data_IF_790412095648
#
_entry.id   IF_790412095648
#
_cell.length_a   1.000
_cell.length_b   1.000
_cell.length_c   1.000
_cell.angle_alpha   90.00
_cell.angle_beta   90.00
_cell.angle_gamma   90.00
#
_symmetry.space_group_name_H-M   'P 1'
#
loop_
_entity.id
_entity.type
_entity.pdbx_description
1 polymer ?
#
# COMPACT_ATOMS: atom_id res chain seq x y z
N UNK A 1 10.48 11.27 -21.42
CA UNK A 1 9.47 11.26 -21.30
C UNK A 1 8.85 11.38 -20.01
N UNK A 2 8.22 12.48 -19.68
CA UNK A 2 6.71 12.46 -18.09
C UNK A 2 5.85 12.52 -18.97
N UNK A 3 5.09 11.54 -18.19
CA UNK A 3 3.54 11.32 -18.42
C UNK A 3 2.61 11.97 -16.67
N UNK A 4 2.11 13.00 -17.00
CA UNK A 4 0.94 13.16 -15.72
C UNK A 4 -0.08 12.53 -15.61
N UNK A 5 -0.45 11.21 -14.85
CA UNK A 5 -1.38 10.65 -14.47
C UNK A 5 -2.44 11.14 -13.50
N UNK A 6 -2.81 12.23 -13.41
CA UNK A 6 -3.67 13.20 -12.09
C UNK A 6 -5.03 14.10 -12.92
N UNK A 7 -6.26 13.45 -12.44
CA UNK A 7 -7.06 14.47 -12.88
C UNK A 7 -7.23 15.52 -12.56
N UNK A 8 -6.46 16.64 -11.40
CA UNK A 8 -6.54 17.71 -10.86
C UNK A 8 -6.27 18.67 -11.80
N UNK A 9 -7.08 19.53 -12.54
CA UNK A 9 -5.73 20.57 -12.98
C UNK A 9 -5.27 21.54 -12.70
N UNK A 10 -5.06 21.92 -11.14
CA UNK A 10 -4.00 22.26 -10.52
C UNK A 10 -2.90 21.64 -10.17
N UNK A 11 -2.95 20.55 -10.05
CA UNK A 11 -1.90 19.55 -10.19
C UNK A 11 -1.06 19.54 -10.81
N UNK A 12 -1.88 19.05 -11.99
CA UNK A 12 -0.98 18.99 -13.75
C UNK A 12 -0.41 20.16 -13.93
N UNK A 13 -0.70 21.21 -13.75
CA UNK A 13 -0.15 22.86 -14.12
C UNK A 13 0.45 23.40 -13.02
N UNK A 14 0.49 22.76 -12.26
CA UNK A 14 1.97 23.07 -11.46
C UNK A 14 2.95 21.96 -10.97
N UNK A 15 2.77 20.77 -11.54
CA UNK A 15 3.97 19.51 -12.02
C UNK A 15 4.51 19.99 -13.28
N UNK A 16 3.52 20.86 -14.64
CA UNK A 16 4.09 21.18 -15.90
C UNK A 16 5.00 22.06 -15.37
N UNK A 17 4.78 23.43 -14.02
CA UNK A 17 5.64 24.22 -14.23
C UNK A 17 6.82 24.14 -13.47
N UNK A 18 7.17 23.18 -12.81
CA UNK A 18 8.31 22.60 -11.94
C UNK A 18 8.71 21.81 -13.02
N UNK A 19 8.09 20.80 -13.95
CA UNK A 19 9.37 20.29 -14.78
C UNK A 19 10.17 20.76 -15.80
N UNK A 20 9.11 21.82 -16.23
CA UNK A 20 9.67 22.96 -17.58
C UNK A 20 10.86 23.64 -16.73
N UNK A 21 10.82 24.39 -15.44
CA UNK A 21 11.99 25.14 -14.96
C UNK A 21 13.39 23.73 -14.90
N UNK A 22 12.66 22.74 -14.57
CA UNK A 22 13.93 21.63 -14.44
C UNK A 22 14.56 21.21 -15.55
N UNK A 23 13.84 20.61 -16.77
CA UNK A 23 13.88 19.91 -17.71
C UNK A 23 13.18 21.18 -19.16
N UNK A 24 13.99 22.06 -19.06
CA UNK A 24 13.53 22.63 -20.79
C UNK A 24 13.17 21.47 -21.73
N UNK A 25 12.07 21.92 -22.22
CA UNK A 25 11.58 21.03 -23.31
C UNK A 25 11.74 19.34 -23.54
N UNK A 26 11.32 19.14 -22.54
CA UNK A 26 11.11 17.62 -22.19
C UNK A 26 9.87 17.35 -22.84
N UNK A 27 9.46 16.38 -23.66
CA UNK A 27 8.32 15.53 -23.93
C UNK A 27 7.43 15.49 -22.63
N UNK A 28 6.45 15.57 -22.96
CA UNK A 28 5.13 15.73 -22.10
C UNK A 28 3.78 15.56 -22.17
N UNK A 29 3.24 14.43 -21.57
CA UNK A 29 1.97 13.88 -21.94
C UNK A 29 0.88 13.98 -20.38
N UNK A 30 -0.30 13.82 -21.44
CA UNK A 30 -1.45 13.85 -19.84
C UNK A 30 -2.05 12.24 -20.08
N UNK A 31 -2.85 11.67 -19.13
CA UNK A 31 -3.49 11.03 -19.13
C UNK A 31 -4.96 11.13 -17.80
N UNK A 32 -5.87 10.92 -18.32
CA UNK A 32 -6.90 10.96 -17.35
C UNK A 32 -7.32 9.52 -16.88
N UNK A 33 -6.67 8.81 -17.61
CA UNK A 33 -7.02 7.41 -17.14
C UNK A 33 -6.55 6.40 -17.42
N UNK A 34 -6.90 5.03 -17.08
CA UNK A 34 -5.51 3.66 -17.49
C UNK A 34 -5.60 3.39 -18.88
N UNK A 35 -6.62 3.84 -19.72
CA UNK A 35 -6.25 3.46 -20.85
C UNK A 35 -5.21 4.02 -21.70
N UNK A 36 -5.68 5.41 -21.75
CA UNK A 36 -5.07 6.63 -22.03
C UNK A 36 -3.38 6.63 -21.53
N UNK A 37 -3.41 6.26 -20.70
CA UNK A 37 -1.69 5.98 -19.72
C UNK A 37 -1.10 4.73 -20.61
N UNK A 38 -1.91 2.99 -21.07
CA UNK A 38 -1.25 2.63 -21.28
C UNK A 38 -1.08 2.91 -22.87
N UNK A 39 -1.97 3.84 -23.54
CA UNK A 39 -1.38 4.20 -24.77
C UNK A 39 -0.14 4.49 -24.95
N UNK A 40 0.32 5.80 -23.94
CA UNK A 40 1.21 7.28 -24.06
C UNK A 40 2.69 5.92 -23.63
N UNK A 41 2.27 5.06 -22.58
CA UNK A 41 3.32 3.97 -22.21
C UNK A 41 3.85 3.50 -23.85
N UNK A 42 2.87 2.73 -24.04
CA UNK A 42 3.32 2.08 -25.30
C UNK A 42 4.11 2.64 -26.42
N UNK A 43 3.74 4.25 -26.30
CA UNK A 43 4.53 4.64 -27.05
C UNK A 43 5.70 5.15 -26.64
N UNK A 44 6.12 5.09 -25.70
CA UNK A 44 7.08 5.42 -24.86
C UNK A 44 8.68 4.56 -25.11
N UNK A 45 7.60 2.78 -25.07
CA UNK A 45 8.04 2.01 -24.34
C UNK A 45 8.99 0.43 -25.42
N UNK A 46 9.81 0.64 -26.12
CA UNK A 46 10.77 -0.46 -26.63
C UNK A 46 11.82 -0.12 -26.71
N UNK A 47 12.65 0.77 -26.07
CA UNK A 47 13.89 1.07 -25.97
C UNK A 47 14.55 1.13 -24.48
N UNK A 48 16.11 0.78 -24.35
CA UNK A 48 16.19 1.07 -23.09
C UNK A 48 16.67 2.85 -22.80
N UNK A 49 16.90 3.28 -23.75
CA UNK A 49 17.14 4.58 -23.74
C UNK A 49 16.21 5.60 -23.82
N UNK A 50 14.75 5.04 -23.37
CA UNK A 50 13.13 6.01 -23.57
C UNK A 50 12.67 6.03 -22.31
N UNK A 51 13.41 5.82 -21.21
CA UNK A 51 12.57 5.85 -19.81
C UNK A 51 11.67 7.12 -19.85
N UNK A 52 10.23 6.47 -19.42
CA UNK A 52 9.29 6.79 -19.13
C UNK A 52 9.31 7.23 -17.54
N UNK A 53 9.00 8.73 -16.95
CA UNK A 53 8.71 8.69 -15.63
C UNK A 53 7.15 8.85 -15.77
N UNK A 54 6.31 8.05 -14.94
CA UNK A 54 5.02 8.19 -14.40
C UNK A 54 4.53 9.13 -13.30
N UNK A 55 4.18 10.23 -13.47
CA UNK A 55 3.90 11.02 -12.31
C UNK A 55 2.15 10.50 -12.40
N UNK A 56 1.52 9.72 -10.94
CA UNK A 56 0.22 9.11 -10.43
C UNK A 56 -0.21 9.59 -9.16
N UNK A 57 -1.29 9.92 -9.77
CA UNK A 57 -2.30 9.78 -8.57
C UNK A 57 -2.67 8.98 -8.39
N UNK A 58 -2.30 7.87 -7.76
CA UNK A 58 -3.02 6.61 -7.56
C UNK A 58 -4.91 6.63 -6.99
N UNK A 59 -4.63 7.23 -5.91
CA UNK A 59 -6.29 7.21 -4.93
C UNK A 59 -7.46 7.79 -5.88
N UNK A 60 -6.72 8.81 -6.95
CA UNK A 60 -7.75 9.15 -7.26
C UNK A 60 -8.49 8.57 -9.20
N UNK A 61 -6.87 7.62 -9.28
CA UNK A 61 -7.02 7.10 -10.90
C UNK A 61 -7.70 5.67 -10.62
N UNK A 62 -7.92 5.81 -12.01
CA UNK A 62 -9.08 4.68 -12.10
C UNK A 62 -8.66 2.76 -12.14
N UNK A 63 -7.08 2.73 -11.16
CA UNK A 63 -7.04 1.74 -10.55
C UNK A 63 -7.91 0.58 -10.21
N UNK A 64 -8.43 -0.84 -9.67
CA UNK A 64 -9.00 -1.54 -8.70
C UNK A 64 -8.45 -1.95 -7.74
N UNK A 65 -7.56 -1.59 -7.78
CA UNK A 65 -6.07 -2.10 -6.58
C UNK A 65 -4.54 -2.29 -7.08
N UNK A 66 -3.61 -2.64 -5.78
CA UNK A 66 -2.35 -2.37 -6.00
C UNK A 66 -2.08 -3.58 -7.23
N UNK A 67 -2.72 -4.96 -7.69
CA UNK A 67 -2.17 -5.59 -8.82
C UNK A 67 -2.35 -5.03 -9.80
N UNK A 68 -3.26 -4.16 -10.28
CA UNK A 68 -2.94 -3.76 -11.27
C UNK A 68 -1.77 -2.85 -11.60
N UNK A 69 -1.54 -2.09 -10.38
CA UNK A 69 -0.55 -1.58 -10.49
C UNK A 69 0.94 -1.76 -11.09
N UNK A 70 0.92 -3.01 -10.16
CA UNK A 70 1.89 -4.17 -10.32
C UNK A 70 2.69 -4.69 -11.80
N UNK A 71 1.15 -5.11 -12.13
CA UNK A 71 1.07 -5.88 -13.68
C UNK A 71 1.45 -4.58 -14.53
N UNK A 72 0.75 -3.20 -14.52
CA UNK A 72 1.27 -2.41 -15.57
C UNK A 72 2.64 -1.69 -15.11
N UNK A 73 3.02 -1.79 -14.65
CA UNK A 73 5.05 -1.40 -14.23
C UNK A 73 5.65 -2.63 -14.45
N UNK A 74 5.55 -4.07 -14.48
CA UNK A 74 5.67 -4.95 -14.93
C UNK A 74 6.01 -5.21 -16.38
N UNK A 75 4.81 -4.71 -16.82
CA UNK A 75 4.37 -4.68 -18.26
C UNK A 75 5.62 -3.46 -18.96
N UNK A 76 6.31 -2.37 -18.16
CA UNK A 76 6.67 -1.54 -18.68
C UNK A 76 8.05 -1.56 -17.41
N UNK A 77 9.02 -2.37 -17.57
CA UNK A 77 9.83 -2.00 -17.09
C UNK A 77 10.75 -1.23 -16.91
N UNK A 78 10.82 0.00 -18.23
CA UNK A 78 11.85 0.68 -18.28
C UNK A 78 11.15 2.42 -18.13
N UNK A 79 10.03 1.90 -17.00
CA UNK A 79 9.33 3.14 -16.49
C UNK A 79 9.42 3.32 -14.99
N UNK A 80 9.68 4.61 -14.82
CA UNK A 80 9.52 4.84 -13.39
C UNK A 80 8.88 5.58 -12.82
N UNK A 81 7.72 5.18 -11.65
CA UNK A 81 6.61 5.39 -11.18
C UNK A 81 6.87 6.29 -9.61
N UNK A 82 6.15 7.97 -10.27
CA UNK A 82 6.03 8.46 -9.30
C UNK A 82 4.66 8.27 -8.73
N UNK A 83 4.32 8.08 -7.43
CA UNK A 83 3.11 7.62 -6.73
C UNK A 83 2.81 9.08 -5.88
N UNK A 84 2.43 10.25 -6.49
CA UNK A 84 2.02 11.51 -6.18
C UNK A 84 0.62 11.72 -5.54
N UNK A 85 0.04 10.85 -4.50
CA UNK A 85 -1.05 11.14 -3.80
C UNK A 85 -1.45 12.11 -2.94
N UNK A 86 -1.93 12.22 -2.37
CA UNK A 86 -2.96 13.25 -0.85
C UNK A 86 -2.95 11.99 0.02
N UNK A 87 -3.46 11.12 0.24
CA UNK A 87 -3.20 9.84 0.96
C UNK A 87 -2.68 8.51 0.77
N UNK A 88 -2.15 7.62 1.39
CA UNK A 88 -1.91 6.27 1.49
C UNK A 88 -1.45 5.23 2.48
N UNK A 89 -2.01 4.46 2.57
CA UNK A 89 -2.08 3.78 3.49
C UNK A 89 -0.43 3.19 4.01
N UNK A 90 -0.25 3.43 5.76
CA UNK A 90 1.09 2.80 5.91
C UNK A 90 1.38 1.64 5.15
N UNK A 91 0.63 0.31 4.65
CA UNK A 91 0.10 -0.81 4.77
C UNK A 91 1.01 -0.86 3.22
N UNK A 92 0.38 -0.13 2.57
CA UNK A 92 0.46 0.09 1.01
C UNK A 92 1.68 0.41 0.51
N UNK A 93 2.39 1.66 1.04
CA UNK A 93 3.45 2.19 1.20
C UNK A 93 4.97 1.32 1.81
N UNK A 94 4.36 0.50 1.99
CA UNK A 94 5.42 -0.85 3.34
C UNK A 94 5.10 -2.37 1.74
N UNK A 95 4.47 -2.40 0.91
CA UNK A 95 3.99 -2.96 0.03
C UNK A 95 4.96 -2.76 -1.11
N UNK A 96 4.68 -1.66 -1.19
CA UNK A 96 4.93 -1.03 -2.72
C UNK A 96 6.36 -0.93 -2.77
N UNK A 97 7.59 -0.25 -1.54
CA UNK A 97 8.71 -0.02 -1.04
C UNK A 97 9.45 -1.39 -1.51
N UNK A 98 9.07 -2.44 -0.58
CA UNK A 98 9.32 -3.76 -0.56
C UNK A 98 9.48 -4.43 -2.35
N UNK A 99 8.49 -4.09 -2.90
CA UNK A 99 7.98 -4.68 -4.04
C UNK A 99 8.67 -4.55 -5.00
N UNK A 100 9.37 -3.66 -5.43
CA UNK A 100 9.84 -3.01 -6.60
C UNK A 100 10.42 -1.59 -6.33
N UNK A 101 11.85 -1.30 -6.85
CA UNK A 101 12.78 -0.12 -7.13
C UNK A 101 11.84 0.39 -7.57
N UNK A 102 10.94 0.37 -9.09
CA UNK A 102 10.34 1.17 -9.87
C UNK A 102 9.66 2.49 -9.38
N UNK A 103 9.21 2.44 -8.01
CA UNK A 103 8.27 3.23 -7.20
C UNK A 103 8.84 4.54 -6.52
N UNK A 104 8.85 5.83 -6.69
CA UNK A 104 9.25 6.79 -6.10
C UNK A 104 7.66 7.32 -4.68
N UNK A 105 8.06 7.89 -3.94
CA UNK A 105 6.78 7.78 -3.11
C UNK A 105 6.79 8.96 -2.65
N UNK A 106 5.51 10.04 -2.92
CA UNK A 106 5.64 11.70 -2.72
C UNK A 106 3.79 11.91 -2.90
N UNK A 107 4.19 12.67 -1.35
CA UNK A 107 2.68 13.07 -0.61
C UNK A 107 2.44 14.31 -1.83
N UNK A 108 1.05 14.83 -2.25
CA UNK A 108 0.59 16.21 -2.71
C UNK A 108 1.34 17.83 -1.60
N UNK A 109 1.32 17.21 -0.27
CA UNK A 109 1.39 18.41 0.66
C UNK A 109 2.97 18.57 0.88
N UNK A 110 4.16 17.78 -0.07
CA UNK A 110 5.44 17.91 0.38
C UNK A 110 5.95 19.24 -0.51
N UNK A 111 6.73 19.56 0.39
CA UNK A 111 7.25 20.54 -0.44
C UNK A 111 7.59 20.78 -1.19
N UNK A 112 7.59 22.18 -2.30
CA UNK A 112 8.08 21.78 -3.40
C UNK A 112 9.96 21.63 -3.70
N UNK A 113 11.16 21.82 -3.01
CA UNK A 113 12.07 21.18 -3.05
C UNK A 113 11.63 19.84 -3.29
N UNK A 114 10.97 18.86 -2.46
CA UNK A 114 10.87 17.36 -1.89
C UNK A 114 9.85 17.00 -3.51
N UNK A 115 9.58 17.77 -3.92
CA UNK A 115 8.59 17.55 -5.56
C UNK A 115 10.10 17.46 -6.66
N UNK A 116 10.83 18.26 -6.40
CA UNK A 116 11.67 18.69 -7.70
C UNK A 116 12.68 17.27 -7.37
N UNK A 117 13.20 17.08 -6.01
CA UNK A 117 14.31 15.93 -5.60
C UNK A 117 13.95 14.83 -6.10
N UNK A 118 12.34 14.47 -6.03
CA UNK A 118 11.60 13.17 -6.12
C UNK A 118 11.86 12.85 -7.86
N UNK A 119 11.69 13.97 -8.71
CA UNK A 119 11.55 14.14 -9.98
C UNK A 119 12.73 14.23 -10.19
N UNK A 120 13.97 14.45 -9.96
CA UNK A 120 15.06 14.62 -10.20
C UNK A 120 15.93 12.76 -10.20
N UNK A 121 15.22 12.63 -8.91
CA UNK A 121 16.19 10.77 -8.91
C UNK A 121 15.63 9.97 -9.76
N UNK A 122 14.18 10.13 -9.63
CA UNK A 122 13.39 9.42 -11.14
C UNK A 122 14.06 9.58 -12.37
N UNK A 123 14.52 11.05 -12.46
CA UNK A 123 15.21 11.40 -13.96
C UNK A 123 16.41 10.65 -14.19
N UNK A 124 16.84 9.91 -13.04
CA UNK A 124 18.70 9.37 -12.93
C UNK A 124 17.85 7.76 -12.77
N UNK A 125 16.69 7.39 -12.79
CA UNK A 125 16.01 6.12 -12.53
C UNK A 125 16.63 5.39 -11.09
N UNK A 126 16.82 6.39 -10.29
CA UNK A 126 16.89 6.12 -8.80
C UNK A 126 15.06 6.64 -8.04
N UNK A 127 15.09 5.37 -7.24
CA UNK A 127 13.80 5.53 -6.13
C UNK A 127 14.28 6.84 -5.49
N UNK A 128 12.90 7.78 -4.84
CA UNK A 128 13.18 8.28 -4.40
C UNK A 128 11.47 7.98 -2.66
N UNK A 129 11.66 8.42 -1.76
CA UNK A 129 11.30 8.15 -1.04
C UNK A 129 10.85 9.45 0.43
N UNK A 130 9.55 10.04 0.18
CA UNK A 130 9.49 11.54 0.76
C UNK A 130 9.47 11.20 2.39
N UNK A 131 9.76 12.56 3.13
CA UNK A 131 9.90 11.88 4.21
C UNK A 131 8.86 11.84 5.24
N UNK A 132 7.78 11.88 4.86
CA UNK A 132 6.35 11.35 5.37
C UNK A 132 6.23 9.79 5.41
N UNK A 133 6.28 9.41 3.50
CA UNK A 133 6.18 8.03 3.67
C UNK A 133 7.40 7.33 4.46
N UNK A 134 8.15 7.58 4.67
CA UNK A 134 9.51 7.46 5.38
C UNK A 134 9.14 6.93 6.97
N UNK A 135 8.45 7.98 7.42
CA UNK A 135 8.03 8.17 8.35
C UNK A 135 6.67 7.06 8.91
N UNK A 136 5.63 6.82 7.99
CA UNK A 136 4.60 5.75 8.26
C UNK A 136 5.82 4.40 7.82
N UNK A 137 6.98 4.43 7.02
CA UNK A 137 6.84 3.31 7.51
C UNK A 137 8.03 2.82 8.41
N UNK A 138 8.87 3.85 9.38
CA UNK A 138 9.02 3.22 10.53
C UNK A 138 7.58 3.43 11.65
N UNK A 139 6.78 4.45 11.53
CA UNK A 139 5.56 4.23 12.16
C UNK A 139 4.98 2.79 12.42
N UNK A 140 4.65 2.46 11.21
CA UNK A 140 4.11 0.55 10.70
C UNK A 140 5.41 -0.30 11.50
N UNK A 141 6.55 0.17 11.54
CA UNK A 141 7.64 -1.09 12.04
C UNK A 141 7.84 -0.81 13.36
N UNK A 142 7.06 0.64 13.88
CA UNK A 142 7.17 0.94 15.68
C UNK A 142 5.64 0.54 16.25
N UNK A 143 4.79 0.45 15.31
CA UNK A 143 3.83 -0.76 15.27
C UNK A 143 3.80 -1.75 14.89
N UNK A 144 5.11 -2.62 15.67
CA UNK A 144 5.22 -3.69 15.78
C UNK A 144 4.16 -3.84 17.08
N UNK A 145 2.39 -4.40 16.64
CA UNK A 145 1.45 -4.68 17.09
C UNK A 145 2.24 -5.19 18.92
N UNK A 146 1.59 -4.27 19.50
CA UNK A 146 2.39 -4.70 21.00
C UNK A 146 1.70 -5.77 21.12
N UNK A 147 0.90 -6.67 20.65
CA UNK A 147 0.22 -7.84 20.49
C UNK A 147 0.94 -8.83 19.77
N UNK A 148 1.79 -8.27 18.84
CA UNK A 148 2.60 -9.38 17.77
C UNK A 148 3.35 -10.00 18.96
N UNK A 149 3.51 -11.39 19.36
CA UNK A 149 4.13 -11.92 19.82
C UNK A 149 3.82 -12.42 21.02
N UNK A 150 2.66 -12.10 21.55
CA UNK A 150 1.89 -12.67 22.55
C UNK A 150 1.11 -13.93 22.37
N UNK A 151 0.36 -14.27 21.18
CA UNK A 151 -0.11 -15.09 20.70
C UNK A 151 0.93 -16.21 19.67
N UNK A 152 0.93 -17.26 19.68
CA UNK A 152 1.24 -18.05 18.77
C UNK A 152 0.24 -18.30 17.17
N UNK A 153 1.25 -18.45 16.14
CA UNK A 153 -0.22 -18.69 15.13
C UNK A 153 -1.26 -19.45 15.28
N UNK A 154 -1.19 -20.41 16.05
CA UNK A 154 -2.43 -21.00 16.02
C UNK A 154 -3.21 -20.16 16.65
N UNK A 155 -2.61 -20.11 17.78
CA UNK A 155 -3.78 -18.81 18.97
C UNK A 155 -4.41 -17.80 17.98
N UNK A 156 -3.90 -17.23 17.30
CA UNK A 156 -3.39 -15.97 16.30
C UNK A 156 -4.96 -16.84 15.58
N UNK A 157 -5.10 -17.73 14.72
CA UNK A 157 -5.60 -17.96 13.77
C UNK A 157 -7.10 -18.75 14.38
N UNK A 158 -6.87 -19.22 16.10
CA UNK A 158 -8.17 -19.59 16.54
C UNK A 158 -9.00 -17.93 17.19
N UNK A 159 -7.85 -17.06 17.32
CA UNK A 159 -8.53 -15.74 17.49
C UNK A 159 -9.33 -15.23 16.59
N UNK A 160 -9.28 -15.54 15.43
CA UNK A 160 -9.78 -15.17 14.17
C UNK A 160 -11.27 -15.98 13.95
N UNK A 161 -11.05 -17.08 14.38
CA UNK A 161 -12.43 -17.61 14.38
C UNK A 161 -13.02 -17.57 15.58
N UNK A 162 -12.55 -16.96 16.36
CA UNK A 162 -13.23 -16.60 17.44
C UNK A 162 -14.29 -15.09 17.08
N UNK A 163 -13.61 -14.45 16.49
CA UNK A 163 -13.95 -13.22 16.30
C UNK A 163 -15.06 -12.94 15.35
N UNK A 164 -14.97 -14.14 14.54
CA UNK A 164 -15.83 -14.05 13.02
C UNK A 164 -17.32 -14.83 13.61
N UNK A 165 -17.30 -15.22 14.85
CA UNK A 165 -18.11 -15.62 15.69
C UNK A 165 -18.09 -17.29 15.82
N UNK A 166 -17.17 -18.09 15.27
CA UNK A 166 -17.28 -19.32 15.56
C UNK A 166 -17.61 -20.11 16.71
N UNK A 167 -18.22 -20.63 16.66
CA UNK A 167 -18.58 -21.79 18.18
C UNK A 167 -16.98 -22.77 18.72
N UNK A 168 -16.69 -22.98 19.74
CA UNK A 168 -15.72 -23.64 20.23
C UNK A 168 -15.95 -25.33 19.45
N UNK A 169 -16.97 -25.83 19.59
CA UNK A 169 -17.42 -27.05 18.54
C UNK A 169 -16.92 -26.80 17.01
N UNK A 170 -17.19 -25.45 16.51
CA UNK A 170 -17.53 -25.08 14.92
C UNK A 170 -15.73 -25.08 14.86
N UNK A 171 -15.04 -24.93 15.64
CA UNK A 171 -13.60 -24.55 15.36
C UNK A 171 -12.64 -25.51 15.53
N UNK A 172 -13.61 -26.85 16.33
CA UNK A 172 -12.95 -27.98 16.66
C UNK A 172 -13.32 -28.71 15.19
N UNK A 173 -14.48 -28.69 14.84
CA UNK A 173 -14.37 -29.16 13.62
C UNK A 173 -13.45 -28.65 12.18
N UNK A 174 -13.59 -27.44 12.10
CA UNK A 174 -13.12 -26.73 11.31
C UNK A 174 -11.25 -26.87 11.06
N UNK A 175 -10.65 -27.44 12.42
CA UNK A 175 -9.63 -27.77 12.28
C UNK A 175 -9.24 -29.23 12.90
N UNK A 176 -9.84 -30.27 12.57
CA UNK A 176 -9.70 -31.43 12.88
C UNK A 176 -9.32 -31.77 14.18
N UNK A 177 -9.90 -31.13 15.37
CA UNK A 177 -9.45 -30.76 16.56
C UNK A 177 -10.65 -31.26 18.00
N UNK A 178 -9.71 -31.89 19.00
CA UNK A 178 -10.82 -31.80 19.85
C UNK A 178 -11.76 -30.41 20.64
N UNK A 179 -12.63 -31.01 21.17
CA UNK A 179 -13.36 -29.89 21.54
C UNK A 179 -12.60 -29.01 23.01
N UNK A 180 -12.03 -30.10 23.75
CA UNK A 180 -11.12 -29.68 24.38
C UNK A 180 -9.75 -28.94 24.28
N UNK A 181 -9.23 -29.42 23.41
CA UNK A 181 -8.07 -29.00 22.78
C UNK A 181 -8.47 -27.11 22.47
N UNK A 182 -9.58 -27.22 21.85
CA UNK A 182 -9.57 -25.40 21.14
C UNK A 182 -10.54 -25.14 22.77
N UNK A 183 -10.51 -25.33 23.88
CA UNK A 183 -11.33 -24.76 24.96
C UNK A 183 -10.07 -24.45 25.41
N UNK A 184 -8.87 -25.44 25.35
CA UNK A 184 -7.62 -24.90 26.25
C UNK A 184 -6.95 -23.83 25.49
N UNK A 185 -6.85 -23.97 24.55
CA UNK A 185 -6.30 -22.39 23.54
C UNK A 185 -7.06 -20.92 23.80
N UNK A 186 -8.43 -21.38 24.22
CA UNK A 186 -9.53 -20.33 24.11
C UNK A 186 -8.46 -19.62 25.48
N UNK A 187 -8.63 -20.09 26.45
CA UNK A 187 -8.28 -19.97 28.36
C UNK A 187 -6.99 -19.67 27.80
N UNK A 188 -6.40 -19.85 27.08
CA UNK A 188 -4.57 -19.53 26.99
C UNK A 188 -4.56 -18.18 26.65
N UNK A 189 -5.47 -18.36 25.06
CA UNK A 189 -5.60 -16.81 24.54
C UNK A 189 -6.35 -15.48 25.06
N UNK A 190 -7.41 -16.23 26.23
CA UNK A 190 -7.86 -14.78 27.17
C UNK A 190 -7.11 -14.39 28.54
N UNK A 191 -6.28 -15.70 28.70
CA UNK A 191 -4.90 -15.05 29.61
C UNK A 191 -4.09 -13.98 29.20
N UNK A 192 -3.39 -14.61 28.19
CA UNK A 192 -2.24 -14.48 27.37
C UNK A 192 -2.68 -12.13 27.14
N UNK A 193 -4.13 -12.41 26.49
CA UNK A 193 -4.59 -11.48 26.14
C UNK A 193 -5.14 -10.33 27.17
N UNK A 194 -5.39 -10.71 28.46
CA UNK A 194 -6.15 -10.43 29.76
C UNK A 194 -7.19 -9.72 29.50
N UNK A 195 -8.00 -10.42 28.25
CA UNK A 195 -9.63 -10.43 28.55
C UNK A 195 -10.56 -11.55 29.01
N UNK A 196 -11.07 -11.14 29.70
CA UNK A 196 -12.83 -11.75 30.25
C UNK A 196 -13.72 -12.64 29.54
N UNK A 197 -14.03 -11.69 28.05
CA UNK A 197 -15.19 -12.64 27.29
C UNK A 197 -14.71 -12.51 25.76
N UNK A 198 -15.52 -13.21 24.95
CA UNK A 198 -15.83 -13.08 23.45
C UNK A 198 -15.17 -11.61 23.13
N UNK A 199 -16.44 -10.82 23.33
CA UNK A 199 -16.48 -9.51 22.91
C UNK A 199 -15.23 -8.88 22.83
N UNK A 200 -14.51 -8.76 24.11
CA UNK A 200 -13.51 -8.14 24.07
C UNK A 200 -12.42 -8.55 23.23
N UNK A 201 -12.37 -10.07 23.32
CA UNK A 201 -11.63 -10.91 22.76
C UNK A 201 -11.45 -10.12 21.00
N UNK A 202 -12.66 -10.10 20.30
CA UNK A 202 -13.34 -10.00 19.48
C UNK A 202 -12.27 -8.22 18.85
N UNK A 203 -13.16 -7.45 20.24
CA UNK A 203 -12.49 -6.04 19.69
C UNK A 203 -10.64 -6.26 19.84
N UNK A 204 -10.43 -6.85 20.78
CA UNK A 204 -8.59 -7.07 20.10
C UNK A 204 -8.39 -7.71 18.98
N UNK A 205 -8.97 -8.40 18.38
CA UNK A 205 -9.13 -8.87 17.26
C UNK A 205 -8.67 -8.03 16.06
N UNK A 206 -9.64 -7.23 16.17
CA UNK A 206 -10.12 -5.66 15.28
C UNK A 206 -8.91 -4.88 15.40
N UNK A 207 -8.50 -4.33 16.73
CA UNK A 207 -7.27 -3.33 16.94
C UNK A 207 -6.17 -3.99 16.31
N UNK A 208 -6.42 -5.56 17.28
CA UNK A 208 -4.67 -5.99 16.06
C UNK A 208 -4.69 -6.52 15.02
N UNK A 209 -5.47 -5.92 14.10
CA UNK A 209 -5.55 -6.33 12.25
C UNK A 209 -5.77 -7.66 11.91
N UNK A 210 -6.34 -8.67 12.81
CA UNK A 210 -6.16 -9.97 12.71
C UNK A 210 -7.58 -10.26 12.13
N UNK A 211 -8.77 -9.71 12.45
CA UNK A 211 -9.58 -9.72 11.39
C UNK A 211 -10.08 -7.97 11.38
N UNK A 212 -10.58 -8.15 9.94
CA UNK A 212 -10.88 -6.73 8.94
C UNK A 212 -12.25 -6.52 9.09
N UNK A 213 -12.84 -5.26 9.32
CA UNK A 213 -14.20 -4.43 9.88
C UNK A 213 -14.93 -4.98 8.78
N UNK A 214 -14.52 -5.15 7.29
CA UNK A 214 -15.53 -5.70 6.34
C UNK A 214 -16.00 -7.03 6.25
N UNK A 215 -15.14 -8.07 6.85
CA UNK A 215 -15.25 -9.56 7.82
C UNK A 215 -15.83 -9.65 8.51
N UNK A 216 -16.22 -8.76 9.51
CA UNK A 216 -17.09 -9.07 10.47
C UNK A 216 -18.40 -8.47 10.57
N UNK A 217 -18.57 -7.98 9.61
CA UNK A 217 -20.35 -7.35 8.97
C UNK A 217 -20.72 -8.26 8.40
N UNK A 218 -20.46 -9.06 7.86
CA UNK A 218 -21.22 -10.52 7.17
C UNK A 218 -21.72 -11.22 7.64
#
# INVERSE_FOLDING_TARGET
>A
MIILADRQDITRAGLQYIINDMFPGVEMHYSEDKASLIERLKQSNFRPSNEAIVILDYTHFDFVGEAELYILASRFPYSHWILFSEELSADFVGRIVTTSQQYSILFKESPMSEIRECIRYASSNKRYICQQAASLLVASKQQTNPYAGLLTKTETEILRDIALGLTTKDIAEKRFSSFHTINTHRKNIFRKLSVNNVHEATRYALRAGIVDEAEYYI
#
